data_IF_784910855051
#
_entry.id   IF_784910855051
#
_cell.length_a   1.000
_cell.length_b   1.000
_cell.length_c   1.000
_cell.angle_alpha   90.00
_cell.angle_beta   90.00
_cell.angle_gamma   90.00
#
_symmetry.space_group_name_H-M   'P 1'
#
loop_
_entity.id
_entity.type
_entity.pdbx_description
1 polymer ?
#
# COMPACT_ATOMS: atom_id res chain seq x y z
N UNK A 1 -22.08 19.53 24.31
CA UNK A 1 -22.51 18.34 24.78
C UNK A 1 -23.03 17.31 23.54
N UNK A 2 -21.57 16.42 23.39
CA UNK A 2 -22.14 15.52 22.60
C UNK A 2 -22.11 14.46 22.97
N UNK A 3 -23.51 13.90 22.47
CA UNK A 3 -23.67 12.89 22.60
C UNK A 3 -22.79 11.77 21.68
N UNK A 4 -22.33 10.82 22.96
CA UNK A 4 -21.84 9.60 23.25
C UNK A 4 -22.76 8.70 22.23
N UNK A 5 -22.94 8.72 21.37
CA UNK A 5 -23.48 7.33 20.50
C UNK A 5 -22.28 6.23 20.63
N UNK A 6 -22.15 5.39 21.56
CA UNK A 6 -21.13 4.66 21.51
C UNK A 6 -20.90 4.06 19.80
N UNK A 7 -20.04 4.59 19.12
CA UNK A 7 -20.08 3.86 17.82
C UNK A 7 -19.26 2.63 18.55
N UNK A 8 -19.63 1.47 17.89
CA UNK A 8 -19.16 0.02 18.17
C UNK A 8 -18.43 -0.16 16.85
N UNK A 9 -17.07 -0.02 17.12
CA UNK A 9 -15.94 -0.21 15.89
C UNK A 9 -15.93 -2.22 16.12
N UNK A 10 -16.36 -3.14 15.18
CA UNK A 10 -16.11 -3.73 14.44
C UNK A 10 -14.06 -4.13 14.74
N UNK A 11 -13.71 -4.45 15.73
CA UNK A 11 -12.37 -4.83 16.14
C UNK A 11 -12.09 -6.38 15.23
N UNK A 12 -11.43 -6.74 14.21
CA UNK A 12 -10.34 -7.90 14.29
C UNK A 12 -10.51 -8.93 15.21
N UNK A 13 -10.89 -10.00 15.34
CA UNK A 13 -10.25 -10.70 15.89
C UNK A 13 -8.65 -11.37 15.46
N UNK A 14 -7.80 -11.12 15.58
CA UNK A 14 -6.54 -11.37 15.35
C UNK A 14 -6.22 -13.00 15.70
N UNK A 15 -6.91 -13.55 16.64
CA UNK A 15 -6.37 -14.91 17.26
C UNK A 15 -7.48 -16.12 16.13
N UNK A 16 -8.15 -15.53 15.07
CA UNK A 16 -8.34 -16.76 14.08
C UNK A 16 -8.29 -16.32 12.83
N UNK A 17 -7.72 -15.09 12.38
CA UNK A 17 -6.80 -14.91 10.61
C UNK A 17 -6.22 -15.75 10.16
N UNK A 18 -6.34 -15.98 9.41
CA UNK A 18 -5.73 -17.11 8.19
C UNK A 18 -4.02 -16.58 8.31
N UNK A 19 -3.52 -16.60 8.45
CA UNK A 19 -1.85 -16.38 8.68
C UNK A 19 -1.18 -17.08 7.94
N UNK A 20 -2.09 -17.98 6.73
CA UNK A 20 -1.63 -18.83 5.39
C UNK A 20 -1.84 -18.14 4.40
N UNK A 21 -2.50 -17.20 4.35
CA UNK A 21 -3.03 -16.20 3.36
C UNK A 21 -2.83 -14.78 3.66
N UNK A 22 -2.03 -14.16 2.50
CA UNK A 22 -1.13 -12.91 2.76
C UNK A 22 -2.49 -11.33 2.86
N UNK A 23 -3.20 -12.28 2.13
CA UNK A 23 -4.37 -11.06 1.50
C UNK A 23 -5.49 -11.03 2.62
N UNK A 24 -5.57 -11.94 3.91
CA UNK A 24 -6.18 -11.92 4.92
C UNK A 24 -5.12 -11.40 5.99
N UNK A 25 -3.90 -11.62 6.03
CA UNK A 25 -3.37 -10.76 6.89
C UNK A 25 -3.45 -9.24 6.52
N UNK A 26 -3.03 -9.03 5.27
CA UNK A 26 -3.36 -7.44 4.89
C UNK A 26 -4.24 -6.79 5.32
N UNK A 27 -5.29 -7.63 5.23
CA UNK A 27 -6.94 -6.87 5.75
C UNK A 27 -7.36 -6.52 6.98
N UNK A 28 -6.55 -7.50 7.76
CA UNK A 28 -6.86 -7.25 8.71
C UNK A 28 -5.66 -6.38 9.62
N UNK A 29 -4.54 -6.14 9.25
CA UNK A 29 -3.74 -5.40 9.28
C UNK A 29 -3.72 -3.88 8.87
N UNK A 30 -4.30 -3.87 7.63
CA UNK A 30 -5.07 -2.36 7.03
C UNK A 30 -6.61 -2.22 8.59
N UNK A 31 -7.29 -2.90 8.72
CA UNK A 31 -8.09 -2.72 9.86
C UNK A 31 -7.38 -1.69 11.21
N UNK A 32 -6.99 -2.49 11.40
CA UNK A 32 -6.38 -2.43 12.79
C UNK A 32 -5.58 -0.68 12.67
N UNK A 33 -4.72 -0.84 11.09
CA UNK A 33 -4.00 0.99 11.27
C UNK A 33 -5.81 1.66 10.90
N UNK A 34 -6.28 1.70 10.12
CA UNK A 34 -7.54 2.52 10.63
C UNK A 34 -8.12 2.56 11.64
N UNK A 35 -8.32 1.63 12.32
CA UNK A 35 -8.62 1.84 13.80
C UNK A 35 -7.81 2.58 14.57
N UNK A 36 -6.93 2.63 14.65
CA UNK A 36 -5.45 2.92 15.57
C UNK A 36 -5.05 4.33 15.14
N UNK A 37 -5.42 5.39 14.11
CA UNK A 37 -5.60 6.35 13.69
C UNK A 37 -7.06 6.86 14.37
N UNK A 38 -8.10 6.47 15.09
CA UNK A 38 -8.89 6.67 15.48
C UNK A 38 -8.83 6.78 17.27
N UNK A 39 -7.67 6.18 17.74
CA UNK A 39 -7.47 6.31 18.78
C UNK A 39 -7.10 7.52 19.59
N UNK A 40 -7.03 7.98 21.25
CA UNK A 40 -6.34 9.55 21.35
C UNK A 40 -5.32 9.72 20.80
N UNK A 41 -4.45 8.51 20.93
CA UNK A 41 -2.85 9.16 20.71
C UNK A 41 -2.56 9.62 18.98
N UNK A 42 -3.52 9.24 18.20
CA UNK A 42 -3.33 9.55 16.57
C UNK A 42 -4.51 10.38 16.10
N UNK A 43 -5.61 9.98 16.79
CA UNK A 43 -6.77 11.45 16.07
C UNK A 43 -6.58 12.46 15.81
N UNK A 44 -6.99 12.79 14.68
CA UNK A 44 -6.16 13.96 14.17
C UNK A 44 -7.63 14.68 13.95
N UNK A 45 -8.77 14.06 13.80
CA UNK A 45 -10.06 14.44 13.44
C UNK A 45 -11.18 14.31 14.12
N UNK A 46 -12.20 14.44 13.60
CA UNK A 46 -13.63 14.73 14.60
C UNK A 46 -14.16 13.53 14.28
N UNK A 47 -13.38 12.36 14.14
CA UNK A 47 -14.46 11.08 14.43
C UNK A 47 -14.46 10.02 15.72
N UNK A 48 -15.54 9.35 15.62
CA UNK A 48 -15.75 8.71 17.02
C UNK A 48 -14.68 7.53 17.61
N UNK A 49 -14.12 8.21 18.91
CA UNK A 49 -13.39 7.33 19.34
C UNK A 49 -13.04 5.78 19.49
N UNK A 50 -11.79 5.20 19.06
CA UNK A 50 -11.52 3.66 19.05
C UNK A 50 -11.31 3.88 20.57
N UNK A 51 -11.45 2.46 20.74
CA UNK A 51 -10.86 1.41 22.28
C UNK A 51 -9.37 1.59 22.03
N UNK A 52 -8.73 2.25 22.40
CA UNK A 52 -6.91 2.12 22.34
C UNK A 52 -6.71 0.93 22.88
N UNK A 53 -7.43 0.40 24.20
CA UNK A 53 -6.87 -0.76 24.53
C UNK A 53 -7.17 -2.27 23.55
N UNK A 54 -8.49 -2.43 23.33
CA UNK A 54 -8.67 -3.21 22.49
C UNK A 54 -7.94 -3.66 21.06
N UNK A 55 -7.38 -2.47 20.30
CA UNK A 55 -7.39 -2.32 19.24
C UNK A 55 -5.84 -2.70 18.95
N UNK A 56 -4.93 -1.98 20.44
CA UNK A 56 -3.51 -2.70 20.62
C UNK A 56 -3.44 -3.91 20.82
N UNK A 57 -4.42 -4.16 22.15
CA UNK A 57 -4.35 -6.01 22.08
C UNK A 57 -4.22 -6.57 20.84
N UNK A 58 -5.46 -6.32 20.39
CA UNK A 58 -5.66 -7.04 18.55
C UNK A 58 -4.50 -6.81 17.71
N UNK A 59 -4.30 -5.64 17.60
CA UNK A 59 -2.82 -5.48 17.08
C UNK A 59 -1.37 -6.34 17.53
N UNK A 60 -1.23 -6.82 18.76
CA UNK A 60 0.21 -7.30 19.07
C UNK A 60 -0.05 -8.28 18.70
N UNK A 61 -1.61 -9.04 19.28
CA UNK A 61 -1.76 -10.70 18.29
C UNK A 61 -1.65 -10.44 16.99
N UNK A 62 -1.68 -9.79 16.36
CA UNK A 62 -1.59 -9.71 14.84
C UNK A 62 0.01 -9.62 14.78
N UNK A 63 0.55 -8.99 14.97
CA UNK A 63 1.95 -9.00 14.97
C UNK A 63 2.47 -10.25 15.36
N UNK A 64 2.57 -10.79 16.38
CA UNK A 64 2.75 -12.45 16.41
C UNK A 64 2.17 -13.34 15.98
N UNK A 65 0.98 -13.21 15.48
CA UNK A 65 0.43 -14.49 14.06
C UNK A 65 1.61 -14.02 13.00
N UNK A 66 1.94 -12.86 12.06
CA UNK A 66 2.75 -12.46 11.41
C UNK A 66 4.09 -12.90 11.45
N UNK A 67 4.34 -13.31 12.80
CA UNK A 67 5.95 -13.10 13.18
C UNK A 67 5.85 -15.05 12.94
N UNK A 68 5.04 -15.67 13.74
CA UNK A 68 4.85 -16.88 13.63
C UNK A 68 4.75 -17.55 12.72
N UNK A 69 3.92 -17.19 11.66
CA UNK A 69 3.02 -17.89 10.84
C UNK A 69 3.80 -17.63 9.26
N UNK A 70 4.58 -16.43 9.22
CA UNK A 70 4.78 -15.78 7.43
C UNK A 70 5.89 -16.89 6.68
N UNK A 71 6.33 -17.72 7.41
CA UNK A 71 7.39 -18.57 6.80
C UNK A 71 5.94 -19.90 5.80
N UNK A 72 4.88 -19.96 6.28
CA UNK A 72 3.34 -20.89 5.32
C UNK A 72 3.31 -19.70 4.52
N UNK A 73 3.25 -18.43 4.80
CA UNK A 73 2.77 -17.63 3.55
C UNK A 73 3.46 -17.75 1.73
N UNK A 74 2.76 -18.34 0.74
CA UNK A 74 3.09 -18.36 -0.57
C UNK A 74 4.26 -17.35 -0.77
N UNK A 75 5.51 -17.11 -1.53
CA UNK A 75 6.14 -16.07 -1.68
C UNK A 75 5.93 -14.54 -2.25
N UNK A 76 4.72 -14.84 -3.55
CA UNK A 76 4.18 -13.87 -4.19
C UNK A 76 3.01 -13.04 -3.06
N UNK A 77 2.68 -13.70 -2.16
CA UNK A 77 1.91 -12.74 -0.67
C UNK A 77 2.79 -12.12 0.03
N UNK A 78 4.12 -12.69 0.34
CA UNK A 78 4.49 -11.94 1.69
C UNK A 78 4.27 -10.89 1.36
N UNK A 79 5.07 -9.89 0.65
CA UNK A 79 5.36 -8.23 0.40
C UNK A 79 3.67 -7.72 0.82
N UNK A 80 2.33 -7.98 0.42
CA UNK A 80 1.38 -8.14 0.70
C UNK A 80 0.93 -7.91 2.00
N UNK A 81 1.81 -9.08 2.84
CA UNK A 81 0.90 -9.35 4.21
C UNK A 81 1.75 -8.48 4.93
N UNK A 82 3.11 -8.39 4.64
CA UNK A 82 4.19 -7.25 5.31
C UNK A 82 3.94 -5.67 5.35
N UNK A 83 3.24 -5.56 4.31
CA UNK A 83 2.88 -4.02 3.63
C UNK A 83 2.29 -3.49 5.03
N UNK A 84 1.18 -3.41 5.86
CA UNK A 84 1.04 -2.79 7.10
C UNK A 84 1.87 -3.29 8.23
N UNK A 85 2.99 -3.80 8.00
CA UNK A 85 3.75 -4.69 9.66
C UNK A 85 4.51 -3.50 10.20
N UNK A 86 5.10 -2.87 9.96
CA UNK A 86 6.09 -1.81 10.46
C UNK A 86 5.13 -0.94 10.73
N UNK A 87 4.12 -0.18 10.16
CA UNK A 87 3.66 0.71 10.84
C UNK A 87 2.59 -0.01 11.72
N UNK A 88 1.56 -0.80 11.90
CA UNK A 88 1.26 -1.30 13.35
C UNK A 88 2.16 -1.57 14.21
N UNK A 89 3.29 -2.50 13.79
CA UNK A 89 4.45 -2.66 14.94
C UNK A 89 4.60 -1.13 15.79
N UNK A 90 4.91 -0.27 15.05
CA UNK A 90 5.31 1.03 15.63
C UNK A 90 3.72 1.76 16.76
N UNK A 91 2.78 1.68 15.87
CA UNK A 91 1.57 2.51 16.84
C UNK A 91 1.41 1.13 18.16
N UNK A 92 1.39 -0.23 18.03
CA UNK A 92 1.30 -1.07 19.27
C UNK A 92 2.63 -1.20 20.33
N UNK A 93 3.50 -0.63 19.64
CA UNK A 93 4.71 -1.06 20.37
C UNK A 93 5.89 0.39 20.22
N UNK A 94 5.26 1.29 19.54
CA UNK A 94 5.95 2.91 19.97
C UNK A 94 7.66 2.72 19.26
N UNK A 95 7.90 1.63 18.46
CA UNK A 95 9.18 1.60 18.39
C UNK A 95 9.13 0.49 16.71
N UNK A 96 9.68 0.90 15.63
CA UNK A 96 10.11 0.36 14.53
C UNK A 96 10.03 -1.46 14.54
N UNK A 97 9.91 -1.88 13.83
CA UNK A 97 9.72 -3.35 13.49
C UNK A 97 11.14 -3.89 13.69
N UNK A 98 11.35 -5.35 13.71
CA UNK A 98 12.87 -5.61 13.37
C UNK A 98 13.49 -5.86 11.56
N UNK A 99 14.64 -4.32 11.55
CA UNK A 99 14.81 -5.30 9.88
C UNK A 99 15.53 -6.33 9.93
N UNK A 100 15.74 -6.74 10.71
CA UNK A 100 16.50 -8.17 10.48
C UNK A 100 15.09 -8.99 9.97
N UNK A 101 14.12 -8.67 10.69
CA UNK A 101 12.59 -9.88 10.42
C UNK A 101 12.42 -9.51 8.93
N UNK A 102 12.12 -7.85 8.78
CA UNK A 102 11.35 -7.39 7.38
C UNK A 102 12.33 -7.88 6.17
N UNK A 103 14.25 -7.93 6.52
CA UNK A 103 14.94 -7.95 5.42
C UNK A 103 14.95 -9.88 5.03
N UNK A 104 15.15 -10.31 5.95
CA UNK A 104 14.95 -11.71 6.02
C UNK A 104 13.58 -12.19 4.79
N UNK A 105 12.69 -11.71 5.11
CA UNK A 105 11.54 -11.93 4.18
C UNK A 105 11.73 -11.30 3.01
N UNK A 106 11.64 -9.94 2.77
CA UNK A 106 11.98 -9.32 1.74
C UNK A 106 13.06 -10.17 0.69
N UNK A 107 14.55 -10.26 1.28
CA UNK A 107 15.22 -10.97 0.78
C UNK A 107 14.61 -12.61 0.29
N UNK A 108 13.86 -13.54 0.91
CA UNK A 108 13.23 -14.12 0.42
C UNK A 108 12.55 -14.48 -1.04
N UNK A 109 11.51 -13.61 -0.46
CA UNK A 109 10.69 -12.99 -1.80
C UNK A 109 11.81 -12.42 -3.14
N UNK A 110 12.98 -11.74 -3.23
CA UNK A 110 13.50 -11.69 -4.24
C UNK A 110 14.29 -13.02 -4.42
N UNK A 111 14.78 -13.93 -4.03
CA UNK A 111 15.30 -15.03 -4.16
C UNK A 111 14.40 -15.78 -4.89
N UNK A 112 13.15 -15.88 -4.07
CA UNK A 112 12.03 -16.71 -4.93
C UNK A 112 12.17 -15.80 -6.77
N UNK A 113 11.69 -14.96 -6.97
CA UNK A 113 11.51 -14.29 -8.14
C UNK A 113 12.63 -14.26 -8.65
N UNK A 114 13.82 -14.13 -8.49
CA UNK A 114 15.54 -14.29 -9.42
C UNK A 114 15.26 -15.99 -9.92
N UNK A 115 15.05 -16.91 -9.17
CA UNK A 115 14.75 -17.99 -9.10
C UNK A 115 13.76 -18.11 -10.31
N UNK A 116 12.37 -17.97 -10.78
CA UNK A 116 11.60 -17.90 -11.90
C UNK A 116 10.15 -17.63 -11.50
N UNK A 117 9.82 -17.32 -10.20
CA UNK A 117 8.84 -16.85 -9.62
C UNK A 117 8.15 -15.91 -10.24
N UNK A 118 7.36 -15.61 -11.13
CA UNK A 118 6.37 -14.81 -11.76
C UNK A 118 5.28 -14.33 -11.49
N UNK A 119 4.87 -14.55 -10.30
CA UNK A 119 3.49 -14.70 -9.14
C UNK A 119 3.89 -13.26 -8.82
N UNK A 120 5.19 -13.30 -8.67
CA UNK A 120 5.85 -11.89 -7.31
C UNK A 120 5.69 -10.82 -8.56
N UNK A 121 4.77 -9.85 -7.73
CA UNK A 121 4.85 -8.42 -8.46
C UNK A 121 6.40 -7.59 -8.62
N UNK A 122 6.21 -7.19 -9.79
CA UNK A 122 7.99 -6.89 -9.98
C UNK A 122 7.84 -5.37 -9.57
N UNK A 123 6.43 -4.11 -9.51
CA UNK A 123 6.50 -2.88 -9.03
C UNK A 123 6.40 -3.27 -7.21
N UNK A 124 5.58 -4.29 -6.90
CA UNK A 124 5.83 -4.29 -4.95
C UNK A 124 7.31 -4.51 -4.80
N UNK A 125 8.34 -5.52 -5.43
CA UNK A 125 9.29 -5.91 -5.14
C UNK A 125 10.13 -4.63 -5.19
N UNK A 126 10.47 -3.58 -6.58
CA UNK A 126 10.24 -2.72 -6.76
C UNK A 126 10.61 -1.89 -5.65
N UNK A 127 9.63 -1.63 -5.15
CA UNK A 127 8.96 -0.21 -4.10
C UNK A 127 10.16 -0.67 -2.93
N UNK A 128 9.87 -2.20 -2.43
CA UNK A 128 10.50 -2.35 -1.40
C UNK A 128 12.29 -2.21 -1.68
N UNK A 129 12.81 -2.75 -2.57
CA UNK A 129 14.13 -2.52 -2.99
C UNK A 129 14.30 -1.18 -2.77
N UNK A 130 13.34 0.13 -3.70
CA UNK A 130 13.81 1.43 -3.50
C UNK A 130 13.78 1.96 -2.29
N UNK A 131 12.68 1.68 -1.27
CA UNK A 131 12.87 1.91 0.06
C UNK A 131 14.19 1.84 0.65
N UNK A 132 14.77 0.56 0.64
CA UNK A 132 16.15 0.10 0.98
C UNK A 132 17.15 1.20 0.56
N UNK A 133 17.48 0.67 -0.78
CA UNK A 133 18.43 2.08 -1.46
C UNK A 133 18.38 3.45 -1.59
N UNK A 134 16.86 4.13 -0.70
CA UNK A 134 16.74 5.15 -0.81
C UNK A 134 17.56 5.64 1.16
N UNK A 135 17.76 4.29 1.74
CA UNK A 135 18.01 4.34 3.12
C UNK A 135 19.75 3.87 3.25
N UNK A 136 20.14 3.46 1.95
CA UNK A 136 21.67 3.07 2.03
C UNK A 136 21.77 2.41 2.33
N UNK A 137 20.33 0.89 2.88
CA UNK A 137 21.19 -0.05 3.14
C UNK A 137 21.84 -1.19 2.36
N UNK A 138 22.87 -1.92 2.91
CA UNK A 138 24.10 -2.22 2.18
C UNK A 138 23.57 -3.77 2.00
N UNK A 139 23.02 -4.52 2.13
CA UNK A 139 22.21 -5.57 1.64
C UNK A 139 21.63 -5.72 0.50
N UNK A 140 20.86 -4.21 0.28
CA UNK A 140 20.71 -3.95 -1.39
C UNK A 140 21.73 -3.87 -1.98
N UNK A 141 23.28 -3.15 -1.84
CA UNK A 141 23.53 -2.70 -3.18
C UNK A 141 24.34 -3.54 -4.20
N UNK A 142 24.42 -5.20 -4.06
CA UNK A 142 24.88 -5.96 -5.12
C UNK A 142 23.62 -6.15 -6.06
N UNK A 143 23.08 -7.69 -6.29
CA UNK A 143 22.21 -8.15 -6.76
C UNK A 143 20.35 -7.97 -6.51
N UNK A 144 19.99 -6.82 -5.82
CA UNK A 144 18.92 -6.43 -5.66
C UNK A 144 19.02 -4.79 -6.76
N UNK A 145 20.01 -4.26 -5.98
CA UNK A 145 20.78 -2.61 -7.08
C UNK A 145 20.89 -3.03 -8.50
N UNK A 146 20.91 -4.20 -9.02
CA UNK A 146 21.53 -4.23 -10.66
C UNK A 146 19.60 -5.00 -10.97
N UNK A 147 19.05 -5.64 -10.47
CA UNK A 147 17.74 -6.34 -10.68
C UNK A 147 17.05 -4.73 -10.65
N UNK A 148 17.01 -3.88 -9.51
CA UNK A 148 16.08 -2.65 -9.47
C UNK A 148 16.45 -1.76 -10.77
N UNK A 149 17.85 -1.60 -11.29
CA UNK A 149 18.03 -0.73 -12.23
C UNK A 149 17.72 -1.42 -13.69
N UNK A 150 17.88 -2.80 -13.65
CA UNK A 150 17.66 -3.05 -15.34
C UNK A 150 15.67 -3.00 -15.23
N UNK A 151 15.41 -3.48 -14.08
CA UNK A 151 14.07 -3.10 -14.24
C UNK A 151 13.55 -1.56 -14.64
N UNK A 152 13.76 -0.85 -14.14
CA UNK A 152 13.42 0.55 -14.21
C UNK A 152 13.75 1.07 -15.37
N UNK A 153 15.05 0.75 -15.95
CA UNK A 153 15.54 0.57 -17.72
C UNK A 153 14.83 -0.05 -18.12
N UNK A 154 14.39 -1.25 -18.33
CA UNK A 154 13.03 -1.49 -18.84
C UNK A 154 11.54 -0.85 -19.40
N UNK A 155 11.41 -0.50 -17.82
CA UNK A 155 9.90 0.36 -17.91
C UNK A 155 10.52 1.88 -18.70
N UNK A 156 11.12 2.28 -18.10
CA UNK A 156 11.83 3.20 -19.06
C UNK A 156 11.63 3.73 -20.91
N UNK A 157 12.15 2.12 -20.61
CA UNK A 157 12.16 2.27 -22.55
C UNK A 157 10.52 1.48 -23.06
N UNK A 158 10.05 0.60 -22.49
CA UNK A 158 8.33 1.01 -22.31
C UNK A 158 7.78 2.43 -22.89
N UNK A 159 7.77 3.20 -21.63
CA UNK A 159 7.71 4.29 -21.90
C UNK A 159 8.15 5.05 -23.63
N UNK A 160 9.18 5.05 -23.85
CA UNK A 160 9.43 5.84 -24.74
C UNK A 160 8.81 5.24 -26.10
N UNK A 161 8.46 4.15 -26.19
CA UNK A 161 7.32 3.16 -27.10
C UNK A 161 6.09 3.79 -27.37
N UNK A 162 5.59 3.95 -28.76
CA UNK A 162 4.42 4.51 -29.32
C UNK A 162 3.11 4.18 -28.84
N UNK A 163 3.25 2.98 -27.84
CA UNK A 163 2.13 2.40 -26.98
C UNK A 163 2.64 1.98 -25.75
N UNK A 164 2.67 2.77 -24.97
CA UNK A 164 3.30 2.98 -23.43
C UNK A 164 2.19 2.12 -22.89
N UNK A 165 2.71 0.41 -22.24
CA UNK A 165 2.12 -0.77 -21.85
C UNK A 165 0.86 -0.88 -21.99
N UNK A 166 0.75 -0.63 -23.67
CA UNK A 166 -0.65 -1.51 -24.24
C UNK A 166 -1.25 -2.53 -24.12
N UNK A 167 0.04 -3.25 -23.86
CA UNK A 167 -0.70 -4.95 -23.71
C UNK A 167 -0.61 -5.59 -22.08
N UNK A 168 -0.97 -4.39 -21.73
CA UNK A 168 -0.49 -4.76 -19.99
C UNK A 168 -2.00 -4.50 -19.09
N UNK A 169 -2.53 -5.04 -18.66
CA UNK A 169 -3.88 -4.94 -17.47
C UNK A 169 -3.74 -3.06 -16.76
N UNK A 170 -4.66 -2.76 -17.00
CA UNK A 170 -4.83 -1.22 -16.09
C UNK A 170 -4.52 -1.06 -14.37
N UNK A 171 -4.52 -2.13 -13.73
CA UNK A 171 -3.75 -2.55 -12.60
C UNK A 171 -2.07 -2.80 -12.66
N UNK A 172 -1.43 -3.36 -13.90
CA UNK A 172 0.15 -3.24 -13.70
C UNK A 172 0.66 -2.35 -14.13
N UNK A 173 -0.30 -1.74 -15.43
CA UNK A 173 0.08 -0.20 -15.95
C UNK A 173 0.41 0.59 -14.77
N UNK A 174 -0.88 0.74 -14.02
CA UNK A 174 -0.60 2.01 -12.47
C UNK A 174 0.58 1.79 -11.60
N UNK A 175 0.37 0.66 -11.57
CA UNK A 175 1.14 0.15 -10.46
C UNK A 175 2.95 0.15 -10.91
N UNK A 176 3.21 0.50 -12.24
CA UNK A 176 4.37 0.78 -12.64
C UNK A 176 4.80 2.24 -12.71
N UNK A 177 3.95 2.95 -13.21
CA UNK A 177 3.44 4.26 -13.07
C UNK A 177 3.28 5.35 -11.76
N UNK A 178 2.80 4.02 -11.09
CA UNK A 178 3.21 4.97 -9.45
C UNK A 178 4.80 4.64 -9.37
N UNK A 179 5.32 3.64 -9.52
CA UNK A 179 6.81 3.23 -9.23
C UNK A 179 7.50 4.12 -9.65
N UNK A 180 7.14 4.28 -11.12
CA UNK A 180 7.90 5.46 -12.08
C UNK A 180 8.07 7.22 -11.07
N UNK A 181 6.69 7.21 -10.80
CA UNK A 181 6.62 8.61 -10.03
C UNK A 181 7.19 8.80 -8.73
N UNK A 182 7.33 7.71 -7.98
CA UNK A 182 8.21 7.56 -6.90
C UNK A 182 9.83 7.81 -6.75
N UNK A 183 10.29 6.88 -7.61
CA UNK A 183 11.80 6.69 -7.69
C UNK A 183 12.56 7.95 -8.60
N UNK A 184 13.61 8.29 -8.50
CA UNK A 184 14.54 8.87 -8.89
C UNK A 184 14.76 8.90 -10.27
N UNK A 185 14.59 9.14 -11.20
CA UNK A 185 14.66 8.86 -12.79
C UNK A 185 15.61 9.54 -13.41
N UNK A 186 16.35 10.84 -13.25
CA UNK A 186 17.56 11.30 -13.72
C UNK A 186 18.69 10.88 -14.58
N UNK A 187 18.71 9.36 -14.22
CA UNK A 187 19.58 8.86 -15.09
C UNK A 187 19.11 8.50 -16.37
N UNK A 188 17.74 8.39 -16.15
CA UNK A 188 17.37 7.60 -17.67
C UNK A 188 16.10 8.75 -18.19
N UNK A 189 15.82 10.32 -18.04
CA UNK A 189 15.38 11.09 -19.02
C UNK A 189 16.10 12.59 -18.64
N UNK A 190 15.91 13.62 -19.35
CA UNK A 190 16.56 14.88 -19.00
C UNK A 190 16.12 15.38 -18.26
N UNK A 191 14.64 15.61 -18.20
CA UNK A 191 13.47 16.58 -16.97
C UNK A 191 12.79 15.32 -16.23
N UNK A 192 13.14 14.73 -15.76
CA UNK A 192 12.28 13.97 -14.91
C UNK A 192 10.71 14.67 -14.25
N UNK A 193 10.70 16.02 -13.77
CA UNK A 193 9.88 16.65 -13.22
C UNK A 193 8.30 16.19 -14.23
N UNK A 194 9.17 17.02 -15.55
CA UNK A 194 8.11 17.35 -16.90
C UNK A 194 7.85 15.57 -17.23
N UNK A 195 8.70 14.77 -17.20
CA UNK A 195 8.08 13.66 -17.68
C UNK A 195 6.99 13.01 -16.42
N UNK A 196 7.26 12.80 -15.70
CA UNK A 196 6.19 12.50 -14.24
C UNK A 196 5.00 13.49 -14.15
N UNK A 197 4.93 14.61 -14.46
CA UNK A 197 3.63 15.15 -14.90
C UNK A 197 2.81 15.10 -15.94
N UNK A 198 3.50 14.15 -17.19
CA UNK A 198 2.71 13.72 -18.03
C UNK A 198 2.25 12.25 -18.15
N UNK A 199 3.00 11.57 -17.60
CA UNK A 199 2.80 10.73 -16.75
C UNK A 199 1.27 10.48 -16.05
N UNK A 200 1.21 11.49 -15.20
CA UNK A 200 0.21 11.47 -13.94
C UNK A 200 -0.62 12.02 -14.51
N UNK A 201 -0.58 12.94 -15.83
CA UNK A 201 -2.10 13.46 -16.27
C UNK A 201 -2.63 12.24 -17.08
N UNK A 202 -1.72 11.36 -18.09
CA UNK A 202 -2.52 10.45 -18.57
C UNK A 202 -2.95 9.64 -17.98
N UNK A 203 -2.64 8.87 -16.67
CA UNK A 203 -3.17 7.73 -15.91
C UNK A 203 -4.54 8.74 -15.47
N UNK A 204 -4.66 9.64 -14.76
CA UNK A 204 -5.02 10.37 -14.11
C UNK A 204 -6.64 10.58 -15.11
N UNK A 205 -6.23 10.29 -16.47
CA UNK A 205 -7.62 10.50 -17.02
C UNK A 205 -8.26 8.93 -17.46
N UNK A 206 -7.55 8.43 -16.77
CA UNK A 206 -8.40 7.10 -17.09
C UNK A 206 -8.70 6.60 -15.53
N UNK A 207 -8.95 7.48 -14.87
CA UNK A 207 -9.34 7.09 -13.88
C UNK A 207 -11.03 6.81 -13.39
N UNK A 208 -11.77 7.71 -14.72
CA UNK A 208 -13.16 8.17 -14.20
C UNK A 208 -13.84 6.79 -14.74
N UNK A 209 -13.36 6.42 -15.38
CA UNK A 209 -14.27 5.21 -16.07
C UNK A 209 -13.77 4.03 -15.10
N UNK A 210 -12.97 3.52 -14.61
CA UNK A 210 -12.61 2.63 -13.57
C UNK A 210 -14.04 1.35 -13.32
N UNK A 211 -13.75 0.48 -14.05
CA UNK A 211 -14.75 -0.90 -13.24
C UNK A 211 -14.69 -0.81 -11.65
N UNK A 212 -15.74 -0.58 -11.23
CA UNK A 212 -15.69 -0.96 -9.70
C UNK A 212 -15.81 -1.79 -9.14
N UNK A 213 -16.25 -3.35 -9.91
CA UNK A 213 -15.87 -4.38 -9.81
C UNK A 213 -14.62 -5.12 -9.56
N UNK A 214 -13.31 -4.18 -10.35
CA UNK A 214 -12.22 -5.08 -10.16
C UNK A 214 -11.48 -4.61 -9.12
N UNK A 215 -11.20 -5.06 -8.08
CA UNK A 215 -10.40 -4.48 -7.11
C UNK A 215 -9.80 -4.56 -6.98
N UNK A 216 -8.61 -4.52 -7.84
CA UNK A 216 -6.98 -5.05 -7.86
C UNK A 216 -6.84 -3.44 -8.76
N UNK A 217 -7.20 -3.27 -9.78
CA UNK A 217 -7.65 -2.14 -10.45
C UNK A 217 -7.70 -0.78 -9.52
N UNK A 218 -8.84 -0.64 -8.72
CA UNK A 218 -9.33 -0.22 -7.61
C UNK A 218 -7.84 0.23 -6.81
N UNK A 219 -7.30 -1.17 -6.04
CA UNK A 219 -5.85 -0.35 -5.06
C UNK A 219 -4.67 -0.06 -6.00
N UNK A 220 -4.44 -0.49 -6.87
CA UNK A 220 -3.73 0.31 -7.97
C UNK A 220 -3.72 1.52 -8.30
N UNK A 221 -5.00 2.19 -8.77
CA UNK A 221 -5.33 3.19 -8.93
C UNK A 221 -5.90 4.39 -7.46
N UNK A 222 -5.68 3.86 -6.31
CA UNK A 222 -6.18 4.52 -5.16
C UNK A 222 -4.37 4.67 -4.47
N UNK A 223 -3.57 3.47 -5.21
CA UNK A 223 -2.17 3.79 -4.29
C UNK A 223 -1.62 4.88 -5.28
N UNK A 224 -1.66 4.96 -6.95
CA UNK A 224 -1.36 5.54 -7.69
C UNK A 224 -1.82 7.33 -7.06
N UNK A 225 -3.09 7.10 -6.97
CA UNK A 225 -3.54 8.59 -6.74
C UNK A 225 -2.91 9.59 -5.80
N UNK A 226 -2.20 8.51 -4.47
CA UNK A 226 -1.83 8.86 -3.16
C UNK A 226 -0.25 9.34 -3.30
N UNK A 227 0.29 8.58 -4.30
CA UNK A 227 1.61 8.91 -4.59
C UNK A 227 1.88 10.39 -5.49
N UNK A 228 0.56 10.70 -6.37
CA UNK A 228 1.06 11.55 -7.40
C UNK A 228 0.15 12.55 -7.05
N UNK A 229 -0.34 12.83 -5.71
CA UNK A 229 -0.76 13.94 -5.23
C UNK A 229 -0.11 15.00 -4.63
N UNK A 230 -0.46 16.16 -4.99
CA UNK A 230 -0.11 17.35 -4.91
C UNK A 230 1.56 17.66 -5.44
N UNK A 231 1.85 16.98 -6.11
CA UNK A 231 3.10 17.10 -6.88
C UNK A 231 3.22 16.94 -8.14
N UNK A 232 2.32 15.89 -8.68
CA UNK A 232 1.82 15.85 -10.13
C UNK A 232 0.19 15.62 -10.64
N UNK A 233 -0.43 15.40 -9.63
CA UNK A 233 -1.82 16.08 -9.83
C UNK A 233 -2.56 16.81 -8.95
N UNK A 234 -3.37 17.81 -9.93
CA UNK A 234 -3.65 19.05 -9.17
C UNK A 234 -4.44 18.35 -7.66
N UNK A 235 -4.66 19.26 -6.68
CA UNK A 235 -5.28 18.40 -5.32
C UNK A 235 -6.23 18.51 -5.18
N UNK A 236 -7.31 19.16 -6.16
CA UNK A 236 -9.07 19.38 -6.45
C UNK A 236 -9.00 17.84 -6.88
N UNK A 237 -8.46 17.83 -8.00
CA UNK A 237 -8.64 16.44 -8.60
C UNK A 237 -8.48 15.14 -7.91
N UNK A 238 -7.20 15.25 -7.27
CA UNK A 238 -6.46 14.17 -6.31
C UNK A 238 -7.65 13.34 -5.19
N UNK A 239 -8.08 15.15 -4.59
CA UNK A 239 -8.74 14.63 -3.24
C UNK A 239 -9.79 13.94 -3.96
N UNK A 240 -10.72 14.25 -4.98
CA UNK A 240 -11.80 13.97 -5.84
C UNK A 240 -11.52 12.50 -5.89
N UNK A 241 -10.92 12.20 -6.80
CA UNK A 241 -10.51 10.67 -7.43
C UNK A 241 -10.35 9.89 -5.77
N UNK A 242 -9.44 9.82 -4.52
CA UNK A 242 -9.38 10.03 -3.61
C UNK A 242 -10.56 9.18 -2.90
N UNK A 243 -11.41 10.04 -2.93
CA UNK A 243 -12.65 10.04 -2.21
C UNK A 243 -13.36 9.10 -3.09
N UNK A 244 -13.95 9.20 -4.39
CA UNK A 244 -14.35 8.28 -5.40
C UNK A 244 -13.56 7.09 -5.01
N UNK A 245 -12.22 6.24 -5.19
CA UNK A 245 -12.20 5.34 -4.83
C UNK A 245 -11.98 4.34 -3.47
N UNK A 246 -11.79 5.07 -2.66
CA UNK A 246 -12.60 5.03 -0.93
C UNK A 246 -13.94 4.42 -1.47
N UNK A 247 -14.66 4.99 -2.39
CA UNK A 247 -16.10 4.56 -1.51
C UNK A 247 -16.16 3.45 -2.24
N UNK A 248 -15.71 3.36 -3.50
CA UNK A 248 -15.77 2.05 -4.38
C UNK A 248 -15.39 0.61 -3.83
N UNK A 249 -14.09 1.06 -2.79
CA UNK A 249 -12.95 -0.02 -2.47
C UNK A 249 -13.67 -0.55 -0.96
N UNK A 250 -14.58 0.85 -0.49
CA UNK A 250 -15.29 0.27 0.81
C UNK A 250 -16.23 -0.34 0.42
N UNK A 251 -17.04 -0.48 -0.70
CA UNK A 251 -18.41 -1.14 -1.24
C UNK A 251 -18.25 -2.55 -2.45
N UNK A 252 -16.77 -2.56 -2.17
CA UNK A 252 -16.36 -3.95 -3.14
C UNK A 252 -16.71 -5.24 -2.47
N UNK A 253 -17.23 -5.82 -3.14
CA UNK A 253 -17.51 -7.74 -2.38
C UNK A 253 -16.35 -8.38 -2.62
N UNK A 254 -15.71 -8.03 -3.69
CA UNK A 254 -14.30 -8.94 -3.76
C UNK A 254 -12.81 -8.91 -2.93
N UNK A 255 -13.33 -7.54 -2.68
CA UNK A 255 -12.66 -7.76 -0.95
C UNK A 255 -12.80 -8.08 0.08
N UNK A 256 -11.63 -8.68 0.90
CA UNK A 256 -11.43 -9.31 2.14
C UNK A 256 -12.78 -8.17 2.70
N UNK A 257 -14.04 -8.75 3.94
CA UNK A 257 -14.45 -8.05 4.82
C UNK A 257 -13.36 -6.78 5.34
N UNK A 258 -12.67 -7.14 6.58
CA UNK A 258 -11.40 -6.31 7.15
C UNK A 258 -11.09 -5.10 6.51
N UNK A 259 -10.24 -5.24 5.07
CA UNK A 259 -9.89 -4.53 4.25
C UNK A 259 -10.97 -3.82 3.70
N UNK A 260 -12.43 -3.57 3.27
CA UNK A 260 -13.35 -3.27 2.85
C UNK A 260 -13.73 -2.05 4.05
N UNK A 261 -14.11 -2.68 5.42
CA UNK A 261 -14.43 -1.58 6.22
C UNK A 261 -12.96 -1.07 6.77
N UNK A 262 -11.97 -1.25 6.53
CA UNK A 262 -10.99 -0.10 6.88
C UNK A 262 -10.89 0.73 5.43
N UNK A 263 -11.37 0.57 4.55
CA UNK A 263 -11.55 1.77 3.36
C UNK A 263 -12.62 2.34 3.63
N UNK A 264 -13.98 2.02 4.21
CA UNK A 264 -15.13 2.73 5.03
C UNK A 264 -14.61 3.52 6.05
N UNK A 265 -13.51 3.16 6.66
CA UNK A 265 -13.10 4.04 8.11
C UNK A 265 -12.00 4.92 7.32
N UNK A 266 -10.88 4.88 6.20
CA UNK A 266 -10.93 5.48 5.66
C UNK A 266 -11.07 7.09 5.54
N UNK A 267 -12.48 6.61 4.38
CA UNK A 267 -13.42 7.09 4.09
C UNK A 267 -13.74 8.39 4.57
N UNK A 268 -14.31 7.49 6.42
CA UNK A 268 -14.70 8.21 7.04
C UNK A 268 -13.92 9.63 7.80
N UNK A 269 -12.98 8.76 7.52
CA UNK A 269 -11.55 9.70 8.60
C UNK A 269 -11.27 11.20 6.91
N UNK A 270 -11.59 10.40 6.01
CA UNK A 270 -11.56 12.10 5.13
C UNK A 270 -11.98 12.93 5.04
N UNK A 271 -13.45 12.79 5.28
CA UNK A 271 -14.49 13.32 5.27
C UNK A 271 -14.99 14.29 6.85
N UNK A 272 -14.36 13.72 7.64
CA UNK A 272 -14.41 14.82 8.53
C UNK A 272 -13.53 16.10 9.32
N UNK A 273 -13.91 16.74 9.44
CA UNK A 273 -13.41 17.90 10.19
C UNK A 273 -12.09 17.42 10.23
N UNK A 274 -11.06 18.54 10.96
CA UNK A 274 -9.80 18.39 11.26
C UNK A 274 -10.16 18.71 12.75
N UNK A 275 -9.13 18.24 14.04
CA UNK A 275 -9.67 19.10 14.98
C UNK A 275 -8.56 19.84 15.18
N UNK A 276 -7.70 20.52 15.04
CA UNK A 276 -7.19 21.60 14.73
C UNK A 276 -8.16 22.94 15.23
#
# INVERSE_FOLDING_TARGET
MITDVLTTYNIPDCSVVDYTDGNKVFGAGHLLLSLMQRTAPYRTRDVAPAPLSAVVKEAKHWIDGVERYIHTIPPHLVLTALYPFDLVYRMAFHRPASMKFLNRWYTHVFNAKVKGDRQISDSALLGVISARLSRRDPLYFDRPLLWYSSTLDRWMKLCAGSAEFADMTLDEALSIATSLIDNDLIAFVPDQDAFKHRLAADYASRLDDIDAGDADTLRAAFHFVRTARYRYIAADCAAHLELHLLRQLSRNPNLDPNDRQAYGLDLDYLLAPSLD
#
